data_IF_110570273227
#
_entry.id   IF_110570273227
#
_cell.length_a   1.000
_cell.length_b   1.000
_cell.length_c   1.000
_cell.angle_alpha   90.00
_cell.angle_beta   90.00
_cell.angle_gamma   90.00
#
_symmetry.space_group_name_H-M   'P 1'
#
loop_
_entity.id
_entity.type
_entity.pdbx_description
1 polymer ?
#
# COMPACT_ATOMS: atom_id res chain seq x y z
N UNK A 1 40.12 22.42 -35.36
CA UNK A 1 41.09 23.10 -33.79
C UNK A 1 39.55 24.20 -33.48
N UNK A 2 38.99 23.63 -32.11
CA UNK A 2 38.45 22.68 -31.40
C UNK A 2 37.28 22.13 -31.15
N UNK A 3 36.50 21.01 -31.08
CA UNK A 3 35.47 21.04 -30.54
C UNK A 3 35.33 20.63 -28.94
N UNK A 4 34.39 21.40 -28.54
CA UNK A 4 33.93 20.65 -26.97
C UNK A 4 32.64 20.52 -27.12
N UNK A 5 32.44 19.52 -26.63
CA UNK A 5 31.21 18.23 -26.02
C UNK A 5 30.66 18.95 -24.47
N UNK A 6 29.14 18.25 -24.36
CA UNK A 6 28.79 18.07 -22.72
C UNK A 6 27.83 19.16 -22.12
N UNK A 7 26.76 18.67 -21.48
CA UNK A 7 26.37 17.60 -21.25
C UNK A 7 24.95 17.05 -20.99
N UNK A 8 24.17 16.26 -21.99
CA UNK A 8 22.54 15.66 -21.63
C UNK A 8 22.79 15.44 -20.28
N UNK A 9 22.21 15.97 -18.67
CA UNK A 9 22.30 15.10 -17.85
C UNK A 9 20.81 14.60 -17.65
N UNK A 10 20.92 13.19 -17.92
CA UNK A 10 20.31 12.30 -16.76
C UNK A 10 18.94 12.29 -16.73
N UNK A 11 18.64 11.94 -18.06
CA UNK A 11 16.83 11.27 -17.97
C UNK A 11 17.43 9.44 -17.33
N UNK A 12 17.12 8.96 -16.72
CA UNK A 12 16.84 7.27 -16.21
C UNK A 12 15.35 7.39 -16.78
N UNK A 13 16.09 6.68 -18.28
CA UNK A 13 14.52 5.84 -18.76
C UNK A 13 14.18 4.75 -18.21
N UNK A 14 12.59 5.14 -17.64
CA UNK A 14 11.78 3.99 -17.31
C UNK A 14 11.44 2.99 -17.96
N UNK A 15 12.09 2.22 -17.97
CA UNK A 15 12.34 0.88 -19.08
C UNK A 15 10.88 0.18 -18.75
N UNK A 16 10.11 0.46 -19.70
CA UNK A 16 9.00 0.03 -19.30
C UNK A 16 8.47 -1.72 -20.04
N UNK A 17 9.69 -2.18 -20.09
CA UNK A 17 9.96 -3.81 -21.04
C UNK A 17 9.98 -4.74 -20.02
N UNK A 18 10.01 -4.67 -18.54
CA UNK A 18 9.91 -5.50 -18.23
C UNK A 18 9.05 -5.04 -17.01
N UNK A 19 7.73 -6.17 -17.19
CA UNK A 19 6.21 -5.88 -16.21
C UNK A 19 6.78 -6.99 -15.26
N UNK A 20 7.21 -6.07 -14.47
CA UNK A 20 7.89 -6.80 -12.74
C UNK A 20 6.77 -7.45 -12.50
N UNK A 21 6.21 -8.34 -11.76
CA UNK A 21 6.07 -9.20 -11.19
C UNK A 21 5.74 -8.65 -9.24
N UNK A 22 4.19 -7.87 -8.84
CA UNK A 22 3.45 -7.47 -8.22
C UNK A 22 4.90 -7.52 -6.79
N UNK A 23 4.92 -8.71 -6.51
CA UNK A 23 5.59 -8.82 -5.13
C UNK A 23 6.97 -8.95 -5.16
N UNK A 24 7.82 -9.54 -6.15
CA UNK A 24 9.39 -8.71 -6.81
C UNK A 24 9.42 -7.63 -6.08
N UNK A 25 9.10 -6.31 -6.86
CA UNK A 25 8.71 -5.47 -5.91
C UNK A 25 8.33 -4.99 -5.04
N UNK A 26 7.97 -5.83 -4.40
CA UNK A 26 7.59 -5.36 -2.46
C UNK A 26 8.74 -5.36 -1.86
N UNK A 27 9.40 -7.14 -1.98
CA UNK A 27 10.85 -7.44 -1.98
C UNK A 27 11.84 -6.68 -2.29
N UNK A 28 11.70 -5.67 -3.53
CA UNK A 28 12.80 -4.88 -3.28
C UNK A 28 12.82 -3.40 -2.92
N UNK A 29 11.47 -3.12 -2.66
CA UNK A 29 11.05 -2.22 -1.97
C UNK A 29 11.84 -2.12 -0.74
N UNK A 30 11.30 -3.61 -0.02
CA UNK A 30 11.76 -3.71 1.61
C UNK A 30 13.30 -3.74 1.63
N UNK A 31 13.87 -4.36 0.27
CA UNK A 31 15.55 -3.97 0.25
C UNK A 31 16.23 -2.61 0.18
N UNK A 32 15.13 -1.96 -0.90
CA UNK A 32 15.92 -0.16 -1.40
C UNK A 32 15.45 0.48 0.52
N UNK A 33 14.53 0.40 1.27
CA UNK A 33 13.88 0.67 2.31
C UNK A 33 14.93 0.90 3.39
N UNK A 34 15.70 -0.18 3.55
CA UNK A 34 16.54 -1.01 4.93
C UNK A 34 18.10 -0.54 4.32
N UNK A 35 18.36 0.15 5.27
CA UNK A 35 20.41 -0.02 4.83
C UNK A 35 21.17 -1.44 4.45
N UNK A 36 21.70 -1.99 4.01
CA UNK A 36 22.20 -3.25 4.16
C UNK A 36 23.10 -3.09 4.97
N UNK A 37 22.52 -3.08 6.05
CA UNK A 37 23.63 -3.30 7.06
C UNK A 37 23.67 -5.20 7.46
N UNK A 38 24.81 -5.34 7.44
CA UNK A 38 25.55 -6.37 7.95
C UNK A 38 25.35 -7.19 9.09
N UNK A 39 24.37 -7.04 9.97
CA UNK A 39 24.10 -7.78 10.92
C UNK A 39 23.73 -9.10 10.96
N UNK A 40 24.73 -9.44 11.58
CA UNK A 40 23.97 -11.12 11.92
C UNK A 40 23.34 -11.11 12.37
N UNK A 41 22.95 -11.77 11.85
CA UNK A 41 21.49 -12.58 12.25
C UNK A 41 22.35 -13.69 13.56
N UNK A 42 22.19 -13.89 14.63
CA UNK A 42 22.70 -14.74 14.99
C UNK A 42 21.63 -16.05 15.17
N UNK A 43 21.69 -16.89 14.39
CA UNK A 43 21.09 -18.11 14.49
C UNK A 43 20.64 -18.68 16.00
N UNK A 44 19.52 -17.87 16.43
CA UNK A 44 18.99 -19.35 17.59
C UNK A 44 18.05 -20.27 17.16
N UNK A 45 19.16 -21.55 17.51
CA UNK A 45 18.42 -22.77 16.75
C UNK A 45 17.02 -22.88 17.21
N UNK A 46 16.09 -22.57 16.97
CA UNK A 46 14.53 -23.39 17.21
C UNK A 46 14.40 -24.62 16.41
N UNK A 47 13.56 -25.75 16.80
CA UNK A 47 13.35 -27.06 16.29
C UNK A 47 12.55 -27.38 15.22
N UNK A 48 12.48 -28.12 14.69
CA UNK A 48 11.83 -28.12 12.95
C UNK A 48 10.30 -28.16 13.80
N UNK A 49 9.84 -26.98 12.95
CA UNK A 49 8.12 -26.93 13.04
C UNK A 49 7.39 -27.81 11.47
N UNK A 50 7.15 -28.92 11.79
CA UNK A 50 6.38 -29.86 10.86
C UNK A 50 4.62 -28.73 10.79
N UNK A 51 4.39 -28.03 9.66
CA UNK A 51 3.39 -27.07 9.10
C UNK A 51 2.02 -28.69 9.55
N UNK A 52 0.92 -28.18 10.52
CA UNK A 52 -0.24 -29.29 9.96
C UNK A 52 -0.65 -28.93 8.30
N UNK A 53 -1.51 -29.71 8.04
CA UNK A 53 -2.55 -29.42 6.78
C UNK A 53 -3.15 -28.02 6.38
N UNK A 54 -2.65 -27.38 5.59
CA UNK A 54 -3.51 -25.80 5.55
C UNK A 54 -5.11 -26.32 5.08
N UNK A 55 -5.95 -26.02 5.69
CA UNK A 55 -7.03 -25.96 5.43
C UNK A 55 -7.63 -24.46 4.86
N UNK A 56 -7.47 -24.76 3.41
CA UNK A 56 -7.61 -23.30 2.50
C UNK A 56 -9.08 -22.81 3.34
N UNK A 57 -8.98 -21.95 3.84
CA UNK A 57 -10.36 -21.03 4.83
C UNK A 57 -10.84 -20.47 3.43
N UNK A 58 -12.14 -21.28 2.17
CA UNK A 58 -12.74 -20.67 1.75
C UNK A 58 -13.71 -19.96 2.32
N UNK A 59 -13.38 -18.76 2.60
CA UNK A 59 -13.99 -17.75 2.50
C UNK A 59 -15.43 -17.86 2.34
N UNK A 60 -16.48 -18.89 2.91
CA UNK A 60 -17.55 -18.80 2.24
C UNK A 60 -18.62 -17.28 1.85
N UNK A 61 -18.52 -17.08 0.20
CA UNK A 61 -19.06 -15.55 0.39
C UNK A 61 -21.16 -15.71 0.95
N UNK A 62 -20.52 -15.36 1.82
CA UNK A 62 -22.11 -14.73 2.37
C UNK A 62 -22.99 -13.55 0.94
N UNK A 63 -24.18 -14.48 0.95
CA UNK A 63 -24.67 -14.04 -0.46
C UNK A 63 -25.48 -12.71 -0.61
N UNK A 64 -24.63 -11.60 0.48
CA UNK A 64 -25.57 -10.18 0.11
C UNK A 64 -24.18 -9.00 0.31
N UNK A 65 -23.21 -9.68 -0.45
CA UNK A 65 -22.53 -8.76 -0.83
C UNK A 65 -22.41 -8.42 -2.06
N UNK A 66 -21.93 -7.01 -2.65
CA UNK A 66 -22.49 -6.73 -4.01
C UNK A 66 -20.99 -7.18 -4.59
N UNK A 67 -20.76 -7.47 -5.56
CA UNK A 67 -19.64 -7.68 -6.33
C UNK A 67 -18.64 -6.86 -6.12
N UNK A 68 -17.70 -7.67 -6.15
CA UNK A 68 -15.93 -6.99 -5.49
C UNK A 68 -15.82 -5.82 -7.05
N UNK A 69 -15.10 -4.47 -6.73
CA UNK A 69 -14.95 -3.40 -8.02
C UNK A 69 -13.63 -3.40 -7.23
N UNK A 70 -13.10 -3.36 -9.10
CA UNK A 70 -11.49 -3.19 -8.73
C UNK A 70 -11.18 -1.26 -8.73
N UNK A 71 -9.99 -0.93 -7.76
CA UNK A 71 -9.83 0.12 -7.83
C UNK A 71 -8.05 0.28 -7.79
N UNK A 72 -7.49 1.28 -8.09
CA UNK A 72 -6.41 1.59 -7.61
C UNK A 72 -5.78 2.25 -6.97
N UNK A 73 -4.89 1.51 -6.00
CA UNK A 73 -3.98 2.28 -4.72
C UNK A 73 -2.76 2.52 -4.38
N UNK A 74 -2.31 3.38 -3.87
CA UNK A 74 -0.52 3.42 -4.17
C UNK A 74 -0.53 4.02 -2.31
N UNK A 75 0.65 3.19 -2.24
CA UNK A 75 1.63 3.54 -0.94
C UNK A 75 2.52 4.29 -1.31
N UNK A 76 2.81 5.33 -0.64
CA UNK A 76 3.96 6.22 -0.72
C UNK A 76 4.76 6.99 0.19
N UNK A 77 5.90 7.23 0.43
CA UNK A 77 6.30 7.95 1.51
C UNK A 77 7.84 8.34 1.08
N UNK A 78 8.26 9.39 1.76
CA UNK A 78 9.65 9.06 1.98
C UNK A 78 10.32 8.10 2.92
N UNK A 79 11.63 7.89 2.81
CA UNK A 79 12.54 7.08 3.90
C UNK A 79 12.21 6.45 5.12
N UNK A 80 12.36 7.56 5.78
CA UNK A 80 11.89 8.46 7.60
C UNK A 80 10.83 8.65 7.40
N UNK A 81 10.30 9.25 6.17
CA UNK A 81 8.65 9.96 6.34
C UNK A 81 7.61 9.22 6.75
N UNK A 82 6.52 9.53 7.12
CA UNK A 82 5.26 8.16 7.12
C UNK A 82 4.90 8.75 5.64
N UNK A 83 3.54 7.13 5.56
CA UNK A 83 3.14 6.33 4.20
C UNK A 83 1.87 7.35 4.31
N UNK A 84 1.84 7.68 3.71
CA UNK A 84 -0.04 7.94 2.44
C UNK A 84 -0.31 6.67 2.06
N UNK A 85 -1.50 6.79 1.93
CA UNK A 85 -2.35 5.85 0.90
C UNK A 85 -3.31 6.24 0.44
N UNK A 86 -3.33 6.17 -0.53
CA UNK A 86 -4.42 6.79 -1.84
C UNK A 86 -5.00 5.71 -2.60
N UNK A 87 -5.91 5.77 -2.72
CA UNK A 87 -7.03 5.13 -3.69
C UNK A 87 -7.56 5.86 -4.98
N UNK A 88 -7.67 5.59 -5.63
CA UNK A 88 -7.99 6.71 -6.95
C UNK A 88 -9.00 4.90 -7.70
N UNK A 89 -10.62 5.34 -8.03
CA UNK A 89 -11.24 4.61 -9.05
C UNK A 89 -10.57 4.48 -10.27
N UNK A 90 -10.22 5.88 -10.80
CA UNK A 90 -9.17 5.38 -12.11
C UNK A 90 -8.11 5.66 -12.11
N UNK A 91 -7.17 4.75 -12.48
CA UNK A 91 -6.00 5.16 -12.34
C UNK A 91 -5.28 6.32 -12.84
N UNK A 92 -5.59 6.63 -13.94
CA UNK A 92 -4.94 8.22 -14.56
C UNK A 92 -5.48 9.80 -14.04
N UNK A 93 -6.67 9.42 -12.85
CA UNK A 93 -7.07 10.41 -12.12
C UNK A 93 -5.82 10.98 -10.66
N UNK A 94 -5.90 12.44 -11.26
CA UNK A 94 -5.06 12.90 -9.82
C UNK A 94 -5.94 13.40 -8.70
N UNK A 95 -7.17 13.18 -8.94
CA UNK A 95 -7.99 13.27 -7.94
C UNK A 95 -8.35 12.02 -7.32
N UNK A 96 -8.01 11.71 -6.06
CA UNK A 96 -7.94 10.26 -5.26
C UNK A 96 -9.65 10.54 -4.41
N UNK A 97 -10.05 9.15 -3.80
CA UNK A 97 -11.40 9.10 -3.38
C UNK A 97 -10.57 9.26 -2.27
N UNK A 98 -9.65 8.75 -1.78
CA UNK A 98 -9.00 8.69 -0.48
C UNK A 98 -7.75 9.09 -0.52
N UNK A 99 -7.68 9.43 0.23
CA UNK A 99 -5.98 10.11 0.31
C UNK A 99 -5.83 10.28 2.22
N UNK A 100 -4.72 9.47 3.07
CA UNK A 100 -5.01 8.83 4.04
C UNK A 100 -3.38 8.73 4.82
N UNK A 101 -2.55 10.18 5.11
CA UNK A 101 -1.66 9.83 6.15
C UNK A 101 -2.00 9.11 7.28
N UNK A 102 -0.68 7.83 7.34
CA UNK A 102 -0.73 7.33 8.40
C UNK A 102 0.42 6.98 9.29
N UNK A 103 0.19 6.59 10.55
CA UNK A 103 0.64 6.69 11.60
C UNK A 103 2.45 5.62 11.57
N UNK A 104 2.47 5.01 10.73
CA UNK A 104 3.81 4.08 10.29
C UNK A 104 4.29 4.48 9.40
N UNK A 105 5.78 4.53 10.28
CA UNK A 105 7.06 5.35 8.87
C UNK A 105 7.00 4.42 8.10
N UNK A 106 7.33 4.80 6.61
CA UNK A 106 7.71 3.82 5.56
C UNK A 106 8.65 2.73 5.93
N UNK A 107 9.75 2.72 6.62
CA UNK A 107 10.79 2.19 6.90
C UNK A 107 10.31 0.99 7.60
N UNK A 108 9.46 1.72 8.66
CA UNK A 108 8.81 -0.12 9.94
C UNK A 108 7.76 -0.64 8.89
N UNK A 109 7.41 -0.18 7.67
CA UNK A 109 5.98 -0.58 6.95
C UNK A 109 6.71 -1.75 6.24
N UNK A 110 8.26 -1.25 5.20
CA UNK A 110 9.06 -1.71 4.94
C UNK A 110 9.71 -3.16 5.32
N UNK A 111 9.32 -3.30 6.87
CA UNK A 111 10.15 -4.08 7.68
C UNK A 111 8.81 -4.92 8.02
N UNK A 112 7.97 -4.70 7.87
CA UNK A 112 6.60 -5.44 8.47
C UNK A 112 5.97 -6.75 6.62
N UNK A 113 6.34 -5.81 5.68
CA UNK A 113 6.19 -6.47 4.28
C UNK A 113 6.98 -7.67 4.10
N UNK A 114 8.18 -7.80 4.59
CA UNK A 114 9.07 -8.82 5.06
C UNK A 114 8.52 -10.22 5.80
N UNK A 115 7.30 -9.97 6.45
CA UNK A 115 6.57 -10.93 6.96
C UNK A 115 5.39 -11.33 6.02
N UNK A 116 5.52 -11.23 5.07
CA UNK A 116 4.65 -11.72 4.00
C UNK A 116 3.21 -11.34 3.98
N UNK A 117 2.51 -11.31 5.11
CA UNK A 117 1.21 -10.53 5.16
C UNK A 117 1.20 -9.05 5.88
N UNK A 118 0.66 -8.33 4.98
CA UNK A 118 0.13 -6.92 6.19
C UNK A 118 -1.43 -6.88 6.17
N UNK A 119 -1.81 -6.75 7.44
CA UNK A 119 -3.22 -6.14 7.61
C UNK A 119 -3.60 -5.25 8.44
N UNK A 120 -3.81 -3.91 7.88
CA UNK A 120 -4.48 -2.81 8.01
C UNK A 120 -6.07 -2.57 8.77
N UNK A 121 -6.25 -1.93 10.19
CA UNK A 121 -7.26 -1.71 10.25
C UNK A 121 -7.77 -0.43 10.83
N UNK A 122 -8.57 0.19 10.05
CA UNK A 122 -9.09 2.01 10.42
C UNK A 122 -10.45 1.55 11.01
N UNK A 123 -10.43 1.99 12.20
CA UNK A 123 -12.09 2.09 13.30
C UNK A 123 -12.12 3.37 14.07
N UNK A 124 -13.42 3.98 13.45
CA UNK A 124 -14.00 5.14 13.70
C UNK A 124 -14.97 4.91 14.75
N UNK A 125 -15.35 5.46 15.71
CA UNK A 125 -16.09 5.84 16.80
C UNK A 125 -16.70 7.08 16.34
N UNK A 126 -18.42 6.52 15.88
CA UNK A 126 -19.45 7.39 15.25
C UNK A 126 -20.67 7.23 15.53
N UNK A 127 -21.64 8.06 15.83
CA UNK A 127 -22.97 7.30 16.16
C UNK A 127 -23.56 7.27 14.70
N UNK A 128 -23.86 6.09 14.46
CA UNK A 128 -24.08 5.92 13.30
C UNK A 128 -25.85 6.54 12.88
N UNK A 129 -25.69 7.77 13.33
CA UNK A 129 -27.34 8.20 13.19
C UNK A 129 -27.06 9.01 11.33
N UNK A 130 -28.38 9.44 10.99
CA UNK A 130 -28.38 9.85 9.60
C UNK A 130 -27.89 11.13 9.36
N UNK A 131 -26.76 11.44 10.18
CA UNK A 131 -26.13 12.60 9.24
C UNK A 131 -24.69 12.03 9.38
N UNK A 132 -24.47 10.63 9.65
CA UNK A 132 -22.81 10.02 9.44
C UNK A 132 -22.57 9.74 7.89
N UNK A 133 -22.12 10.43 7.52
CA UNK A 133 -21.64 10.47 5.68
C UNK A 133 -20.73 8.98 5.46
N UNK A 134 -20.40 8.94 4.23
CA UNK A 134 -19.39 7.68 4.00
C UNK A 134 -18.62 7.49 5.09
N UNK A 135 -18.24 6.05 5.15
CA UNK A 135 -17.37 5.57 5.60
C UNK A 135 -15.95 6.10 5.13
N UNK A 136 -15.58 6.52 4.22
CA UNK A 136 -13.85 6.86 3.49
C UNK A 136 -14.19 8.35 4.09
N UNK A 137 -15.14 8.92 4.26
CA UNK A 137 -15.28 10.57 4.27
C UNK A 137 -14.88 10.98 5.87
N UNK A 138 -14.84 9.81 6.60
CA UNK A 138 -14.66 10.41 7.80
C UNK A 138 -12.99 10.93 7.63
N UNK A 139 -13.21 12.13 9.02
CA UNK A 139 -11.94 12.82 9.09
C UNK A 139 -10.49 11.90 9.42
N UNK A 140 -10.54 10.88 10.21
CA UNK A 140 -9.98 10.04 11.14
C UNK A 140 -10.32 9.07 11.40
N UNK A 141 -9.26 7.79 11.66
CA UNK A 141 -9.61 6.90 12.02
C UNK A 141 -8.39 5.91 13.55
N UNK A 142 -8.75 5.53 13.88
CA UNK A 142 -7.52 4.57 14.79
C UNK A 142 -7.25 3.86 13.67
N UNK A 143 -5.80 3.57 13.95
CA UNK A 143 -5.19 2.33 12.82
C UNK A 143 -4.38 1.68 14.05
N UNK A 144 -4.58 0.15 13.14
CA UNK A 144 -4.29 -1.24 13.88
C UNK A 144 -3.44 -1.91 12.31
N UNK A 145 -2.19 -2.61 12.77
CA UNK A 145 -1.25 -2.93 11.89
C UNK A 145 -1.50 -4.68 12.66
N UNK A 146 -1.97 -5.55 11.89
CA UNK A 146 -1.64 -7.13 12.13
C UNK A 146 -2.32 -6.78 13.85
N UNK A 147 -3.17 -6.55 14.38
CA UNK A 147 -3.87 -6.13 15.17
C UNK A 147 -3.15 -5.41 16.80
N UNK A 148 -2.17 -4.53 16.37
CA UNK A 148 -1.54 -3.73 16.46
C UNK A 148 -2.10 -2.32 16.85
N UNK A 149 -2.18 -1.39 17.61
CA UNK A 149 -2.34 -0.32 17.56
C UNK A 149 -1.61 0.84 17.45
N UNK A 150 -1.65 1.38 16.16
CA UNK A 150 0.04 2.05 15.55
C UNK A 150 -0.34 3.68 15.67
N UNK A 151 -2.00 4.06 15.93
CA UNK A 151 -1.88 5.50 16.27
C UNK A 151 -3.10 6.08 15.48
N UNK A 152 -2.90 7.50 14.62
CA UNK A 152 -4.42 7.65 13.81
C UNK A 152 -3.94 7.63 12.72
N UNK A 153 -4.87 7.55 12.16
CA UNK A 153 -5.08 7.55 10.24
C UNK A 153 -5.31 8.90 10.16
N UNK A 154 -4.97 9.82 9.00
CA UNK A 154 -5.74 11.25 9.23
C UNK A 154 -6.16 11.33 7.89
N UNK A 155 -7.01 11.63 7.23
CA UNK A 155 -7.73 11.96 5.99
C UNK A 155 -6.91 13.62 5.59
N UNK A 156 -6.64 13.70 4.48
CA UNK A 156 -6.09 15.24 3.96
C UNK A 156 -6.55 15.24 2.64
N UNK A 157 -6.47 16.15 2.22
CA UNK A 157 -6.47 16.61 0.89
C UNK A 157 -5.37 16.62 -0.04
N UNK A 158 -5.59 16.09 -1.25
CA UNK A 158 -3.77 16.07 -1.91
C UNK A 158 -2.91 17.54 -2.28
N UNK A 159 -1.93 17.59 -1.66
CA UNK A 159 -0.68 18.40 -1.96
C UNK A 159 -0.25 18.50 -3.07
N UNK A 160 0.11 19.76 -3.80
CA UNK A 160 0.98 19.66 -4.87
C UNK A 160 2.13 18.35 -4.82
N UNK A 161 2.71 18.14 -3.91
CA UNK A 161 4.09 16.96 -4.51
C UNK A 161 2.56 15.69 -4.71
N UNK A 162 1.50 15.45 -3.91
CA UNK A 162 0.59 14.37 -3.97
C UNK A 162 0.25 14.23 -5.98
N UNK A 163 -0.06 15.46 -6.25
CA UNK A 163 -0.31 15.56 -7.68
C UNK A 163 1.00 15.44 -8.47
N UNK A 164 1.60 15.91 -8.53
CA UNK A 164 2.95 15.87 -9.57
C UNK A 164 3.62 13.87 -8.90
N UNK A 165 3.55 13.38 -7.94
CA UNK A 165 3.59 12.12 -7.81
C UNK A 165 2.24 11.31 -8.25
N UNK A 166 1.19 11.47 -8.10
CA UNK A 166 0.14 10.77 -8.93
C UNK A 166 0.20 10.86 -10.58
N UNK A 167 0.11 12.26 -11.27
CA UNK A 167 0.89 12.21 -12.68
C UNK A 167 1.69 11.54 -12.88
N UNK A 168 3.25 11.42 -12.37
CA UNK A 168 3.83 10.52 -12.49
C UNK A 168 3.34 8.72 -12.70
N UNK A 169 2.16 8.62 -11.47
CA UNK A 169 1.87 7.30 -12.08
C UNK A 169 0.95 6.63 -12.66
N UNK A 170 0.50 7.71 -13.34
CA UNK A 170 -0.84 7.68 -14.09
C UNK A 170 -0.29 6.17 -15.38
N UNK A 171 0.70 6.29 -15.74
CA UNK A 171 0.90 5.05 -16.48
C UNK A 171 1.17 3.43 -15.97
N UNK A 172 1.62 3.72 -14.84
CA UNK A 172 2.61 2.89 -13.85
C UNK A 172 0.54 1.95 -13.44
N UNK A 173 0.58 0.40 -13.44
CA UNK A 173 -0.94 -0.08 -13.59
C UNK A 173 -0.62 -0.85 -12.36
N UNK A 174 1.01 -1.24 -12.46
CA UNK A 174 1.31 -2.21 -10.59
C UNK A 174 2.79 -1.95 -10.97
N UNK A 175 3.33 -1.63 -10.06
CA UNK A 175 4.79 -1.61 -9.58
C UNK A 175 5.24 -1.05 -8.28
N UNK A 176 6.24 -0.87 -7.88
CA UNK A 176 7.45 0.11 -7.39
C UNK A 176 8.56 -0.06 -7.69
N UNK A 177 8.83 1.38 -6.65
CA UNK A 177 10.13 1.68 -7.08
C UNK A 177 10.31 2.92 -6.21
N UNK A 178 11.31 3.96 -6.36
CA UNK A 178 11.88 5.38 -6.19
C UNK A 178 11.41 6.02 -7.10
N UNK A 179 10.45 7.05 -7.09
CA UNK A 179 9.58 8.48 -7.84
C UNK A 179 10.75 9.75 -7.48
N UNK A 180 11.79 9.93 -8.00
CA UNK A 180 12.70 11.47 -7.86
C UNK A 180 11.72 12.39 -7.96
N UNK A 181 11.25 13.08 -6.66
CA UNK A 181 10.67 14.21 -7.14
C UNK A 181 12.00 15.26 -7.04
N UNK A 182 11.51 16.47 -5.82
CA UNK A 182 12.37 16.76 -5.16
C UNK A 182 13.22 16.20 -3.42
N UNK A 183 12.46 15.07 -3.14
CA UNK A 183 12.78 14.03 -2.61
C UNK A 183 12.83 12.65 -2.84
N UNK A 184 13.50 11.99 -2.66
CA UNK A 184 13.39 10.13 -3.05
C UNK A 184 12.20 9.87 -1.87
N UNK A 185 10.94 9.55 -2.80
CA UNK A 185 9.45 8.85 -2.99
C UNK A 185 9.17 7.59 -3.00
N UNK A 186 9.47 6.96 -2.03
CA UNK A 186 8.41 5.44 -2.63
C UNK A 186 7.66 5.18 -2.98
N UNK A 187 7.39 4.38 -3.48
CA UNK A 187 6.04 3.86 -3.86
C UNK A 187 5.36 2.41 -4.24
N UNK A 188 4.54 1.85 -3.87
CA UNK A 188 4.14 0.69 -4.28
C UNK A 188 2.62 1.01 -4.56
N UNK A 189 2.02 0.40 -6.18
CA UNK A 189 0.79 1.13 -6.86
C UNK A 189 0.45 -0.40 -7.55
N UNK A 190 -0.59 -0.35 -6.88
CA UNK A 190 -1.25 -1.88 -7.94
C UNK A 190 -3.31 -2.08 -7.62
N UNK A 191 -3.38 -2.95 -8.15
CA UNK A 191 -4.78 -2.78 -8.26
C UNK A 191 -5.56 -3.89 -6.72
N UNK A 192 -6.59 -3.64 -6.59
CA UNK A 192 -7.04 -3.51 -4.97
C UNK A 192 -8.41 -4.13 -5.36
N UNK A 193 -8.61 -4.86 -4.75
CA UNK A 193 -10.56 -5.62 -4.98
C UNK A 193 -10.81 -4.46 -3.47
N UNK A 194 -11.73 -4.18 -3.70
CA UNK A 194 -12.79 -3.34 -2.88
C UNK A 194 -14.03 -4.23 -2.50
N UNK A 195 -14.64 -4.39 -1.37
CA UNK A 195 -15.81 -5.07 -1.10
C UNK A 195 -16.07 -4.04 -0.23
N UNK A 196 -17.63 -3.48 0.04
CA UNK A 196 -18.29 -2.72 0.75
C UNK A 196 -19.65 -3.79 1.07
N UNK A 197 -19.05 -3.91 2.33
CA UNK A 197 -19.90 -5.23 3.35
C UNK A 197 -21.37 -4.17 3.50
N UNK A 198 -21.08 -3.24 4.12
CA UNK A 198 -22.19 -2.32 4.58
C UNK A 198 -21.68 -0.66 4.46
N UNK A 199 -22.79 -0.02 4.52
CA UNK A 199 -22.35 1.30 5.06
C UNK A 199 -21.26 1.66 5.87
N UNK A 200 -20.90 0.29 7.18
CA UNK A 200 -19.85 1.15 8.54
C UNK A 200 -19.04 -0.06 8.33
N UNK A 201 -18.53 -0.54 6.86
CA UNK A 201 -17.57 -1.58 6.47
C UNK A 201 -17.05 -1.66 5.48
N UNK A 202 -15.86 -0.84 4.71
CA UNK A 202 -15.28 -1.55 3.34
C UNK A 202 -14.04 -2.33 3.62
N UNK A 203 -13.56 -2.92 2.81
CA UNK A 203 -12.39 -3.50 2.69
C UNK A 203 -11.24 -3.45 1.41
N UNK A 204 -10.20 -3.77 1.51
CA UNK A 204 -9.57 -2.99 -0.07
C UNK A 204 -8.18 -4.43 0.29
N UNK A 205 -8.65 -5.21 -1.18
CA UNK A 205 -7.33 -6.68 -0.63
C UNK A 205 -6.35 -6.06 -2.27
N UNK A 206 -5.17 -6.45 -1.90
CA UNK A 206 -4.22 -6.06 -3.12
C UNK A 206 -4.17 -7.17 -3.96
N UNK A 207 -5.31 -7.01 -5.44
CA UNK A 207 -4.26 -8.16 -6.07
C UNK A 207 -3.25 -8.35 -6.65
N UNK A 208 -2.85 -9.74 -6.23
CA UNK A 208 -1.83 -10.30 -6.78
C UNK A 208 -2.33 -11.12 -8.01
N UNK A 209 -1.96 -10.68 -9.26
CA UNK A 209 -1.96 -10.96 -10.25
C UNK A 209 -0.86 -12.52 -10.77
N UNK A 210 -0.22 -13.34 -9.59
CA UNK A 210 0.42 -14.49 -9.36
C UNK A 210 0.21 -15.24 -7.71
N UNK A 211 -0.97 -15.05 -7.45
CA UNK A 211 -1.63 -15.16 -6.61
C UNK A 211 -1.55 -16.81 -5.96
N UNK A 212 -1.18 -17.82 -6.89
CA UNK A 212 -0.97 -19.17 -7.06
C UNK A 212 0.85 -19.51 -6.20
N UNK A 213 2.11 -18.70 -5.86
CA UNK A 213 3.05 -18.61 -5.65
C UNK A 213 3.75 -18.03 -3.97
N UNK A 214 3.15 -17.09 -4.38
CA UNK A 214 3.56 -15.89 -2.97
C UNK A 214 2.88 -15.76 -1.86
N UNK A 215 1.61 -16.56 -1.62
CA UNK A 215 1.32 -16.31 -0.16
C UNK A 215 1.37 -15.10 0.77
N UNK A 216 1.82 -13.81 0.08
CA UNK A 216 1.83 -12.54 0.63
C UNK A 216 0.23 -12.05 0.05
N UNK A 217 -0.26 -11.15 1.34
CA UNK A 217 -1.17 -10.49 0.92
C UNK A 217 -1.28 -9.14 1.75
N UNK A 218 -1.70 -7.95 1.43
CA UNK A 218 -2.09 -7.01 1.70
C UNK A 218 -3.33 -6.26 1.56
N UNK A 219 -3.87 -6.09 2.89
CA UNK A 219 -5.49 -6.08 3.07
C UNK A 219 -5.67 -4.58 4.25
N UNK A 220 -6.60 -3.58 3.48
CA UNK A 220 -6.90 -2.84 4.38
C UNK A 220 -8.41 -2.87 4.54
N UNK A 221 -8.47 -2.70 5.80
CA UNK A 221 -10.18 -3.02 6.55
C UNK A 221 -10.56 -1.35 7.18
N UNK A 222 -11.64 -0.89 6.66
CA UNK A 222 -12.31 0.24 7.57
C UNK A 222 -13.74 -0.10 8.08
N UNK A 223 -13.35 0.01 8.95
CA UNK A 223 -14.89 -0.26 10.00
C UNK A 223 -15.33 1.02 10.78
N UNK A 224 -16.75 1.13 11.06
CA UNK A 224 -17.42 2.37 11.90
C UNK A 224 -18.11 1.41 13.09
N UNK A 225 -17.26 1.71 14.30
CA UNK A 225 -17.79 1.06 15.78
C UNK A 225 -19.13 2.02 15.80
N UNK A 226 -20.51 1.53 15.96
CA UNK A 226 -21.25 1.99 16.40
C UNK A 226 -21.01 1.81 18.38
#
# INVERSE_FOLDING_TARGET
>A
MIMSYSAAGGVTSVNCEKQVRSWRLLRSMAELLLPTCNCMITQENEPPWHPPPTKHFRHKRSSSASAPTTVSGTLYGQRRGKVTFCIQTNPSSTSPILLLELAIPTNVLAKEMKGGSIRFAFECKTDPGPGAGPLLSMPAWTMYCNGRKLGFAVKRKPSKADVELLEKMQNVVVGAGVASLADDVMYLRGKFERFNASLNSDSFHLVDPDAACNGQELSFYFLRSC
#
